data_IF_674099891938
#
_entry.id   IF_674099891938
#
_cell.length_a   1.000
_cell.length_b   1.000
_cell.length_c   1.000
_cell.angle_alpha   90.00
_cell.angle_beta   90.00
_cell.angle_gamma   90.00
#
_symmetry.space_group_name_H-M   'P 1'
#
loop_
_entity.id
_entity.type
_entity.pdbx_description
1 polymer ?
#
# COMPACT_ATOMS: atom_id res chain seq x y z
N UNK A 1 -4.03 16.82 7.60
CA UNK A 1 -4.44 16.50 6.78
C UNK A 1 -6.10 17.35 6.51
N UNK A 2 -6.32 17.86 5.41
CA UNK A 2 -7.71 18.62 5.34
C UNK A 2 -8.39 17.70 5.08
N UNK A 3 -9.61 17.65 6.08
CA UNK A 3 -10.99 17.01 6.28
C UNK A 3 -11.72 17.32 4.64
N UNK A 4 -12.27 16.32 4.30
CA UNK A 4 -13.25 16.00 2.92
C UNK A 4 -15.13 16.07 4.26
N UNK A 5 -16.13 16.53 3.36
CA UNK A 5 -16.93 16.92 3.83
C UNK A 5 -17.74 15.73 4.36
N UNK A 6 -17.81 14.43 3.45
CA UNK A 6 -18.46 12.92 3.88
C UNK A 6 -17.86 11.89 3.52
N UNK A 7 -17.70 11.04 4.45
CA UNK A 7 -17.42 9.88 4.99
C UNK A 7 -18.91 9.00 4.30
N UNK A 8 -18.66 7.82 3.37
CA UNK A 8 -19.15 6.48 3.10
C UNK A 8 -19.20 5.36 4.50
N UNK A 9 -20.71 5.39 5.02
CA UNK A 9 -20.57 4.33 6.37
C UNK A 9 -21.84 4.06 6.31
N UNK A 10 -21.14 1.99 5.89
CA UNK A 10 -22.75 0.87 6.16
C UNK A 10 -23.51 1.35 5.30
N UNK A 11 -23.52 2.37 3.86
CA UNK A 11 -24.42 2.30 2.62
C UNK A 11 -24.57 3.99 2.93
N UNK A 12 -24.74 4.79 3.87
CA UNK A 12 -25.32 5.93 3.60
C UNK A 12 -23.99 7.01 3.83
N UNK A 13 -23.78 8.37 3.54
CA UNK A 13 -23.03 9.33 3.39
C UNK A 13 -23.09 9.83 4.72
N UNK A 14 -22.32 10.02 5.69
CA UNK A 14 -22.45 10.63 6.79
C UNK A 14 -21.47 11.57 6.65
N UNK A 15 -21.96 13.18 7.49
CA UNK A 15 -20.91 13.87 7.67
C UNK A 15 -19.67 13.75 8.16
N UNK A 16 -18.43 14.05 7.67
CA UNK A 16 -17.19 13.50 8.50
C UNK A 16 -16.71 13.36 9.98
N UNK A 17 -17.41 14.46 10.61
CA UNK A 17 -17.31 14.41 11.84
C UNK A 17 -18.33 13.50 12.54
N UNK A 18 -19.25 13.14 12.00
CA UNK A 18 -20.39 12.13 12.57
C UNK A 18 -20.06 10.69 12.31
N UNK A 19 -19.04 10.39 11.30
CA UNK A 19 -18.30 8.97 11.13
C UNK A 19 -17.47 8.54 12.49
N UNK A 20 -18.98 8.29 13.42
CA UNK A 20 -18.51 8.03 14.75
C UNK A 20 -18.73 6.29 14.56
N UNK A 21 -17.81 5.84 15.66
CA UNK A 21 -17.73 4.26 16.47
C UNK A 21 -17.88 4.37 18.06
N UNK A 22 -18.55 3.54 18.91
CA UNK A 22 -18.02 3.56 19.78
C UNK A 22 -16.36 3.03 20.60
N UNK A 23 -15.93 3.47 21.13
CA UNK A 23 -14.98 2.74 22.18
C UNK A 23 -14.52 1.81 22.39
N UNK A 24 -16.12 1.06 22.24
CA UNK A 24 -16.00 -0.84 22.18
C UNK A 24 -16.03 -1.57 21.46
N UNK A 25 -15.65 -0.71 20.19
CA UNK A 25 -15.38 -1.50 18.93
C UNK A 25 -14.41 -2.32 18.70
N UNK A 26 -14.90 -3.30 18.68
CA UNK A 26 -13.68 -5.05 18.66
C UNK A 26 -12.36 -4.54 17.90
N UNK A 27 -13.00 -3.93 16.67
CA UNK A 27 -11.09 -3.62 16.36
C UNK A 27 -10.85 -2.90 16.57
N UNK A 28 -10.99 -1.84 17.27
CA UNK A 28 -10.17 -0.72 18.25
C UNK A 28 -9.30 -1.47 19.26
N UNK A 29 -9.78 -2.71 19.91
CA UNK A 29 -9.20 -3.55 20.87
C UNK A 29 -8.14 -4.47 20.50
N UNK A 30 -8.81 -5.33 19.47
CA UNK A 30 -8.28 -6.80 18.84
C UNK A 30 -7.52 -6.63 17.93
N UNK A 31 -7.62 -5.73 16.94
CA UNK A 31 -6.46 -5.42 15.60
C UNK A 31 -7.55 -6.33 14.40
N UNK A 32 -8.65 -6.50 14.47
CA UNK A 32 -9.43 -7.52 13.69
C UNK A 32 -10.22 -6.79 12.45
N UNK A 33 -9.61 -6.02 11.56
CA UNK A 33 -10.38 -5.38 10.75
C UNK A 33 -9.49 -5.26 9.27
N UNK A 34 -9.75 -5.08 8.20
CA UNK A 34 -8.96 -5.11 6.89
C UNK A 34 -9.05 -3.83 6.06
N UNK A 35 -8.27 -3.16 5.39
CA UNK A 35 -8.13 -2.02 4.74
C UNK A 35 -7.72 -1.71 3.74
N UNK A 36 -8.22 -1.01 2.09
CA UNK A 36 -7.28 -0.87 1.73
C UNK A 36 -7.15 0.61 1.15
N UNK A 37 -5.68 0.81 0.57
CA UNK A 37 -5.03 2.21 0.29
C UNK A 37 -5.30 2.15 -1.22
N UNK A 38 -6.36 3.61 -2.08
CA UNK A 38 -6.42 3.52 -3.05
C UNK A 38 -6.38 4.63 -3.64
N UNK A 39 -5.68 5.71 -4.97
CA UNK A 39 -5.82 6.94 -5.13
C UNK A 39 -6.96 7.07 -5.87
N UNK A 40 -6.64 8.54 -6.10
CA UNK A 40 -7.62 9.18 -7.38
C UNK A 40 -7.08 10.24 -8.40
N UNK A 41 -6.75 10.44 -9.05
CA UNK A 41 -6.05 11.49 -9.58
C UNK A 41 -6.66 12.23 -10.79
N UNK A 42 -6.40 13.56 -11.22
CA UNK A 42 -7.19 14.39 -12.16
C UNK A 42 -6.15 13.67 -13.81
N UNK A 43 -7.00 13.63 -14.65
CA UNK A 43 -6.75 13.23 -15.67
C UNK A 43 -7.26 14.23 -17.11
N UNK A 44 -6.97 14.15 -18.26
CA UNK A 44 -7.59 14.80 -19.29
C UNK A 44 -8.99 14.56 -19.40
N UNK A 45 -9.76 13.57 -19.40
CA UNK A 45 -11.07 12.72 -19.54
C UNK A 45 -11.86 13.07 -17.97
N UNK A 46 -11.08 13.47 -16.91
CA UNK A 46 -11.66 14.05 -15.12
C UNK A 46 -11.58 12.60 -14.37
N UNK A 47 -11.94 13.09 -13.02
CA UNK A 47 -11.01 12.29 -11.78
C UNK A 47 -11.21 10.93 -12.31
N UNK A 48 -10.27 10.02 -12.17
CA UNK A 48 -10.01 8.89 -12.19
C UNK A 48 -9.39 8.21 -10.78
N UNK A 49 -10.11 7.01 -10.72
CA UNK A 49 -9.94 5.67 -9.48
C UNK A 49 -8.69 4.99 -10.00
N UNK A 50 -7.46 4.75 -9.66
CA UNK A 50 -6.49 3.75 -10.07
C UNK A 50 -6.64 2.65 -9.61
N UNK A 51 -6.81 1.14 -10.26
CA UNK A 51 -6.75 -0.29 -10.21
C UNK A 51 -7.86 -0.33 -9.40
N UNK A 52 -9.08 0.39 -9.42
CA UNK A 52 -10.15 -0.10 -8.64
C UNK A 52 -10.91 -1.45 -8.53
N UNK A 53 -10.58 -2.05 -9.44
CA UNK A 53 -10.98 -3.48 -9.68
C UNK A 53 -9.74 -4.37 -8.54
N UNK A 54 -8.70 -4.29 -8.73
CA UNK A 54 -7.38 -5.25 -8.15
C UNK A 54 -7.85 -4.67 -6.36
N UNK A 55 -8.18 -3.54 -5.79
CA UNK A 55 -8.10 -3.03 -5.00
C UNK A 55 -9.25 -3.62 -3.83
N UNK A 56 -10.52 -4.01 -4.63
CA UNK A 56 -11.67 -4.44 -4.66
C UNK A 56 -11.28 -5.84 -4.11
N UNK A 57 -10.68 -6.37 -5.09
CA UNK A 57 -10.67 -7.82 -4.98
C UNK A 57 -9.91 -8.18 -3.54
N UNK A 58 -8.49 -7.62 -3.82
CA UNK A 58 -7.13 -7.61 -2.63
C UNK A 58 -8.22 -6.92 -1.13
N UNK A 59 -9.34 -6.40 -1.14
CA UNK A 59 -10.38 -6.08 0.07
C UNK A 59 -11.06 -7.05 0.60
N UNK A 60 -11.81 -7.85 -0.28
CA UNK A 60 -12.59 -8.52 -0.25
C UNK A 60 -11.52 -10.07 0.03
N UNK A 61 -10.70 -10.16 -0.74
CA UNK A 61 -9.80 -11.52 -0.05
C UNK A 61 -9.00 -11.43 1.13
N UNK A 62 -8.79 -10.12 1.41
CA UNK A 62 -8.24 -10.05 3.14
C UNK A 62 -9.56 -10.36 3.96
N UNK A 63 -10.49 -9.70 3.87
CA UNK A 63 -11.90 -9.91 4.85
C UNK A 63 -12.42 -11.30 4.51
N UNK A 64 -12.22 -11.83 3.65
CA UNK A 64 -12.12 -13.54 3.38
C UNK A 64 -10.79 -14.18 4.52
N UNK A 65 -9.71 -14.18 4.74
CA UNK A 65 -9.04 -13.97 5.33
C UNK A 65 -8.84 -14.73 6.71
N UNK A 66 -9.17 -13.45 7.19
CA UNK A 66 -9.89 -13.16 8.24
C UNK A 66 -10.81 -13.32 8.89
N UNK A 67 -12.11 -13.70 8.19
CA UNK A 67 -13.16 -13.91 8.74
C UNK A 67 -14.34 -13.12 8.88
N UNK A 68 -13.99 -11.99 7.87
CA UNK A 68 -14.84 -10.90 7.97
C UNK A 68 -16.06 -11.19 6.60
N UNK A 69 -16.99 -11.38 6.97
CA UNK A 69 -18.37 -10.88 5.85
C UNK A 69 -18.48 -9.78 5.37
N UNK A 70 -18.06 -9.28 4.51
CA UNK A 70 -18.50 -7.82 3.94
C UNK A 70 -20.28 -7.79 4.00
N UNK A 71 -21.06 -7.32 4.32
CA UNK A 71 -22.35 -7.22 3.89
C UNK A 71 -22.64 -6.32 2.31
N UNK A 72 -21.77 -6.13 2.22
CA UNK A 72 -22.04 -5.44 0.87
C UNK A 72 -21.29 -6.08 -0.39
N UNK A 73 -22.20 -6.15 -1.50
CA UNK A 73 -21.51 -6.97 -2.72
C UNK A 73 -20.34 -5.45 -3.10
N UNK A 74 -19.33 -6.52 -4.26
CA UNK A 74 -18.09 -5.61 -5.04
C UNK A 74 -18.79 -4.75 -5.85
N UNK A 75 -19.38 -4.52 -6.38
CA UNK A 75 -20.02 -3.79 -7.17
C UNK A 75 -20.76 -2.58 -6.49
N UNK A 76 -21.53 -2.96 -4.99
CA UNK A 76 -22.11 -1.35 -3.99
C UNK A 76 -20.54 -1.16 -3.66
N UNK A 77 -19.29 -1.62 -3.04
CA UNK A 77 -18.34 -0.93 -2.51
C UNK A 77 -17.53 -0.08 -3.54
N UNK A 78 -17.21 -0.93 -4.85
CA UNK A 78 -16.73 -0.23 -5.86
C UNK A 78 -17.72 1.12 -6.03
N UNK A 79 -19.22 1.61 -6.17
CA UNK A 79 -19.27 1.96 -6.14
C UNK A 79 -19.64 3.12 -5.13
N UNK A 80 -19.56 2.79 -4.10
CA UNK A 80 -19.09 4.05 -2.43
C UNK A 80 -18.07 4.24 -2.71
N UNK A 81 -16.97 3.85 -3.89
CA UNK A 81 -15.48 4.45 -3.32
C UNK A 81 -15.36 5.41 -4.90
N UNK A 82 -16.15 5.64 -6.06
CA UNK A 82 -16.30 6.55 -6.94
C UNK A 82 -17.18 7.10 -6.37
N UNK A 83 -18.52 7.22 -5.63
CA UNK A 83 -19.17 8.61 -5.49
C UNK A 83 -19.10 8.99 -3.88
N UNK A 84 -17.70 8.82 -3.09
CA UNK A 84 -17.46 9.45 -2.43
C UNK A 84 -16.09 10.12 -3.05
N UNK A 85 -15.57 10.23 -3.87
CA UNK A 85 -14.61 11.20 -4.53
C UNK A 85 -15.23 12.27 -5.43
N UNK A 86 -16.47 11.87 -5.70
CA UNK A 86 -17.67 12.50 -6.66
C UNK A 86 -17.86 13.80 -5.33
N UNK A 87 -18.63 13.31 -3.90
CA UNK A 87 -19.86 14.24 -3.56
C UNK A 87 -18.59 15.23 -2.57
N UNK A 88 -17.49 14.70 -2.24
CA UNK A 88 -16.60 15.60 -1.55
C UNK A 88 -15.62 16.46 -2.87
N UNK A 89 -15.74 16.32 -4.26
CA UNK A 89 -15.49 17.12 -5.26
C UNK A 89 -14.13 17.09 -5.36
N UNK A 90 -13.11 15.53 -5.09
CA UNK A 90 -11.89 15.28 -4.81
C UNK A 90 -11.23 15.67 -6.36
N UNK A 91 -10.68 15.93 -6.43
CA UNK A 91 -9.59 16.13 -8.13
C UNK A 91 -8.86 15.07 -7.89
N UNK A 92 -7.49 14.99 -6.96
CA UNK A 92 -6.88 14.28 -6.54
C UNK A 92 -6.68 13.78 -4.94
N UNK A 93 -7.29 12.19 -4.55
CA UNK A 93 -7.23 11.60 -3.79
C UNK A 93 -6.43 10.45 -3.14
N UNK A 94 -6.15 10.31 -1.90
CA UNK A 94 -6.45 8.85 -1.48
C UNK A 94 -7.53 8.64 -0.63
N UNK A 95 -7.88 7.38 -1.07
CA UNK A 95 -9.03 6.58 -0.29
C UNK A 95 -8.95 5.43 0.64
N UNK A 96 -9.17 5.20 1.47
CA UNK A 96 -9.32 4.76 2.69
C UNK A 96 -10.81 3.49 2.87
N UNK A 97 -11.02 2.58 2.09
CA UNK A 97 -11.63 1.58 2.56
C UNK A 97 -11.28 0.68 4.09
N UNK A 98 -12.31 0.48 5.10
CA UNK A 98 -11.91 0.12 5.63
C UNK A 98 -12.88 -0.88 6.70
N UNK A 99 -13.26 -1.75 6.66
CA UNK A 99 -13.97 -3.15 6.96
C UNK A 99 -13.53 -3.20 8.55
N UNK A 100 -14.36 -3.86 9.11
CA UNK A 100 -14.20 -4.08 10.91
C UNK A 100 -14.71 -4.55 11.58
N UNK A 101 -14.88 -5.53 12.57
CA UNK A 101 -16.00 -5.73 13.32
C UNK A 101 -16.19 -4.67 13.85
N UNK A 102 -17.57 -4.32 14.20
CA UNK A 102 -18.14 -3.49 15.15
C UNK A 102 -18.14 -3.62 16.96
N UNK A 103 -18.77 -2.84 17.09
CA UNK A 103 -19.19 -3.08 18.95
C UNK A 103 -20.25 -4.19 19.12
N UNK A 104 -20.35 -4.62 20.06
CA UNK A 104 -21.02 -5.46 20.75
C UNK A 104 -20.43 -6.43 22.09
N UNK A 105 -20.71 -7.76 22.37
CA UNK A 105 -19.97 -8.53 23.40
C UNK A 105 -18.62 -8.55 23.32
N UNK A 106 -17.58 -8.31 24.35
CA UNK A 106 -16.80 -8.15 24.61
C UNK A 106 -15.87 -9.75 24.40
N UNK A 107 -15.26 -10.20 23.43
CA UNK A 107 -14.14 -11.50 23.86
C UNK A 107 -13.56 -11.55 22.51
N UNK A 108 -12.38 -12.36 22.65
CA UNK A 108 -11.28 -12.55 21.23
C UNK A 108 -12.66 -13.18 20.32
N UNK A 109 -13.59 -13.74 20.86
CA UNK A 109 -14.45 -14.31 19.60
C UNK A 109 -15.28 -13.36 18.99
N UNK A 110 -15.03 -13.12 17.68
CA UNK A 110 -15.99 -11.76 17.57
C UNK A 110 -17.65 -12.47 16.95
N UNK A 111 -18.60 -12.92 18.06
CA UNK A 111 -19.35 -14.03 17.97
C UNK A 111 -20.72 -12.74 18.50
N UNK A 112 -21.45 -12.68 17.15
CA UNK A 112 -22.71 -12.27 17.30
C UNK A 112 -22.77 -10.09 17.08
N UNK A 113 -21.41 -10.04 16.50
CA UNK A 113 -21.35 -8.75 16.47
C UNK A 113 -20.95 -7.56 14.81
N UNK A 114 -21.52 -6.73 14.65
CA UNK A 114 -21.93 -6.42 13.10
C UNK A 114 -20.07 -6.36 12.61
N UNK A 115 -20.39 -6.76 11.00
CA UNK A 115 -19.38 -6.49 10.15
C UNK A 115 -19.45 -4.88 9.69
N UNK A 116 -18.81 -3.87 9.81
CA UNK A 116 -19.21 -2.46 9.52
C UNK A 116 -18.11 -2.24 8.21
N UNK A 117 -18.02 -1.52 7.35
CA UNK A 117 -17.64 -0.51 6.46
C UNK A 117 -17.89 0.83 6.49
N UNK A 118 -16.26 1.56 6.28
CA UNK A 118 -16.07 2.67 6.68
C UNK A 118 -15.30 3.42 4.97
N UNK A 119 -15.97 3.83 4.10
CA UNK A 119 -15.12 4.54 2.95
C UNK A 119 -14.92 6.47 2.95
N UNK A 120 -13.55 6.77 3.75
CA UNK A 120 -13.14 7.79 3.10
C UNK A 120 -12.33 8.34 2.50
N UNK A 121 -12.31 9.53 2.14
CA UNK A 121 -11.26 9.84 0.93
C UNK A 121 -11.57 11.28 1.23
N UNK A 122 -10.23 11.77 1.12
CA UNK A 122 -9.14 12.89 1.02
C UNK A 122 -8.11 13.88 0.27
N UNK A 123 -7.90 14.94 0.06
CA UNK A 123 -6.53 15.35 -0.48
C UNK A 123 -5.46 14.78 -0.25
N UNK A 124 -4.31 14.19 -0.30
CA UNK A 124 -3.39 13.70 -0.06
C UNK A 124 -2.11 13.71 -1.42
N UNK A 125 -1.48 14.45 -0.64
CA UNK A 125 -0.31 14.91 -1.98
C UNK A 125 0.82 13.96 -1.74
N UNK A 126 2.37 13.91 -2.08
CA UNK A 126 3.50 13.08 -2.60
C UNK A 126 3.22 12.70 -0.73
N UNK A 127 3.25 10.86 -0.69
CA UNK A 127 3.59 10.65 1.00
C UNK A 127 4.88 10.95 1.91
N UNK A 128 5.71 10.98 0.94
CA UNK A 128 7.37 11.08 1.17
C UNK A 128 7.68 12.56 1.18
N UNK A 129 6.68 13.31 0.48
CA UNK A 129 7.12 14.50 -0.33
C UNK A 129 7.52 14.63 -1.60
N UNK A 130 7.15 15.99 -2.36
CA UNK A 130 7.28 16.01 -3.91
C UNK A 130 8.91 15.54 -4.19
N UNK A 131 10.07 15.86 -3.51
CA UNK A 131 10.79 15.25 -3.84
C UNK A 131 11.96 14.02 -3.45
N UNK A 132 10.73 13.24 -2.75
CA UNK A 132 11.52 12.36 -2.48
C UNK A 132 11.81 11.29 -3.52
N UNK A 133 10.45 11.50 -4.55
CA UNK A 133 10.67 10.93 -5.47
C UNK A 133 11.76 11.19 -6.62
N UNK A 134 12.54 12.00 -6.58
CA UNK A 134 14.27 12.36 -7.34
C UNK A 134 15.01 12.36 -6.35
N UNK A 135 14.99 12.63 -4.72
CA UNK A 135 16.35 12.46 -4.24
C UNK A 135 16.35 11.30 -3.98
N UNK A 136 15.48 10.35 -4.22
CA UNK A 136 15.36 9.02 -3.33
C UNK A 136 15.35 9.15 -1.76
N UNK A 137 15.48 8.22 -0.62
CA UNK A 137 15.50 7.86 0.24
C UNK A 137 16.32 6.77 0.86
N UNK A 138 17.15 7.18 2.43
CA UNK A 138 18.27 6.86 3.18
C UNK A 138 17.00 5.76 4.33
N UNK A 139 17.62 4.31 4.30
CA UNK A 139 16.84 3.73 4.68
C UNK A 139 18.19 2.69 5.88
N UNK A 140 17.70 2.26 6.80
CA UNK A 140 17.85 1.05 7.78
C UNK A 140 17.41 -0.23 7.60
N UNK A 141 18.33 -1.51 8.00
CA UNK A 141 17.47 -2.49 8.44
C UNK A 141 16.73 -2.68 9.40
N UNK A 142 15.48 -2.94 9.50
CA UNK A 142 15.47 -3.05 10.82
C UNK A 142 15.17 -4.19 11.37
N UNK A 143 15.36 -3.86 12.97
CA UNK A 143 15.58 -4.88 13.85
C UNK A 143 14.31 -5.59 14.41
N UNK A 144 13.25 -5.01 13.66
CA UNK A 144 11.78 -5.56 13.55
C UNK A 144 11.69 -6.58 12.54
N UNK A 145 11.59 -7.83 12.92
CA UNK A 145 11.42 -8.96 11.79
C UNK A 145 9.79 -8.47 11.23
N UNK A 146 9.44 -9.10 9.80
CA UNK A 146 8.31 -8.79 9.10
C UNK A 146 7.46 -10.14 9.85
N UNK A 147 6.01 -10.14 10.31
CA UNK A 147 5.46 -10.89 10.12
C UNK A 147 5.50 -12.45 9.59
N UNK A 148 5.88 -13.36 10.32
CA UNK A 148 5.91 -14.90 9.33
C UNK A 148 4.81 -15.20 9.18
N UNK A 149 4.69 -16.10 8.04
CA UNK A 149 3.43 -16.41 7.35
C UNK A 149 2.93 -18.01 8.15
N UNK A 150 3.83 -18.39 8.91
CA UNK A 150 3.97 -19.42 9.47
C UNK A 150 2.58 -19.10 10.82
N UNK A 151 2.63 -17.41 11.27
CA UNK A 151 2.03 -17.35 12.77
C UNK A 151 1.09 -16.17 12.68
N UNK A 152 0.70 -15.75 11.40
CA UNK A 152 -0.20 -14.58 10.37
C UNK A 152 -0.69 -14.94 9.26
N UNK A 153 -1.69 -14.28 8.79
CA UNK A 153 -1.72 -13.59 7.49
C UNK A 153 -1.65 -12.78 6.55
N UNK A 154 -0.01 -12.57 6.43
CA UNK A 154 0.12 -10.96 5.66
C UNK A 154 0.23 -10.48 4.32
N UNK A 155 -0.33 -11.94 3.79
CA UNK A 155 -0.45 -11.43 2.46
C UNK A 155 -2.21 -10.59 2.32
N UNK A 156 -2.71 -10.85 3.55
CA UNK A 156 -4.33 -9.99 3.81
C UNK A 156 -3.70 -8.54 4.54
N UNK A 157 -4.61 -7.90 4.17
CA UNK A 157 -4.15 -6.15 4.39
C UNK A 157 -4.85 -6.18 5.51
N UNK A 158 -4.39 -6.70 6.96
CA UNK A 158 -5.34 -6.54 8.00
C UNK A 158 -4.35 -5.48 9.01
N UNK A 159 -5.31 -4.62 9.75
CA UNK A 159 -5.16 -3.52 10.89
C UNK A 159 -4.06 -4.03 11.94
N UNK A 160 -4.27 -5.26 12.56
CA UNK A 160 -3.71 -5.51 13.60
C UNK A 160 -2.39 -5.97 12.85
N UNK A 161 -1.63 -6.39 11.46
CA UNK A 161 -0.48 -6.70 11.27
C UNK A 161 -0.07 -5.28 11.03
N UNK A 162 -0.44 -3.85 11.18
CA UNK A 162 0.32 -2.41 10.87
C UNK A 162 1.04 -2.24 11.89
N UNK A 163 0.74 -2.86 13.42
CA UNK A 163 1.49 -2.27 14.55
C UNK A 163 2.81 -2.95 14.45
N UNK A 164 3.01 -4.16 13.51
CA UNK A 164 4.72 -4.41 13.20
C UNK A 164 5.46 -3.90 12.05
N UNK A 165 4.91 -2.69 11.07
CA UNK A 165 5.21 -1.89 10.39
C UNK A 165 5.38 -0.62 11.10
N UNK A 166 4.41 -0.47 11.93
CA UNK A 166 4.84 1.29 13.07
C UNK A 166 6.04 1.06 13.84
N UNK A 167 6.43 -0.11 14.07
CA UNK A 167 6.96 -0.38 15.14
C UNK A 167 8.90 -0.13 14.40
N UNK A 168 8.63 -0.75 12.97
CA UNK A 168 9.85 -0.49 12.11
C UNK A 168 10.05 0.84 11.44
N UNK A 169 8.89 1.44 11.68
CA UNK A 169 9.07 2.53 11.09
C UNK A 169 9.42 3.67 12.22
N UNK A 170 8.57 3.73 13.18
CA UNK A 170 9.06 4.43 14.59
C UNK A 170 10.42 4.66 14.57
N UNK A 171 11.32 3.60 14.80
CA UNK A 171 12.54 3.31 15.34
C UNK A 171 13.56 3.82 13.96
N UNK A 172 13.12 3.57 13.11
CA UNK A 172 14.08 3.91 11.95
C UNK A 172 14.34 5.63 12.12
N UNK A 173 12.99 6.49 11.93
CA UNK A 173 12.94 7.58 12.02
C UNK A 173 13.47 8.26 13.07
N UNK A 174 13.51 7.76 14.49
CA UNK A 174 14.13 8.02 15.65
C UNK A 174 16.20 8.23 15.05
N UNK A 175 16.44 6.89 14.50
CA UNK A 175 17.62 6.97 14.21
C UNK A 175 17.87 7.56 13.00
N UNK A 176 17.17 8.47 12.26
CA UNK A 176 17.19 9.24 11.16
C UNK A 176 17.06 8.83 10.27
N UNK A 177 16.60 7.64 9.88
CA UNK A 177 15.96 7.40 8.25
C UNK A 177 15.40 7.47 7.90
N UNK A 178 14.86 7.47 6.69
CA UNK A 178 13.45 8.19 6.02
C UNK A 178 12.37 6.76 6.01
N UNK A 179 12.65 5.51 6.53
CA UNK A 179 12.24 4.35 6.74
C UNK A 179 12.75 3.20 6.74
N UNK A 180 12.38 1.94 6.90
CA UNK A 180 13.11 0.69 7.60
C UNK A 180 12.86 -0.63 6.06
N UNK A 181 13.47 -0.89 6.01
CA UNK A 181 13.85 -2.72 5.21
C UNK A 181 13.61 -4.02 6.82
N UNK A 182 12.63 -4.59 6.64
CA UNK A 182 11.84 -5.61 7.59
C UNK A 182 12.50 -7.03 6.49
N UNK A 183 13.37 -7.82 7.37
CA UNK A 183 13.51 -9.28 6.96
C UNK A 183 12.56 -10.12 7.48
N UNK A 184 12.10 -11.54 6.67
CA UNK A 184 11.39 -12.44 7.02
C UNK A 184 12.15 -12.60 8.41
N UNK A 185 11.26 -14.74 8.84
CA UNK A 185 11.70 -14.68 9.81
C UNK A 185 13.01 -15.93 9.25
N UNK A 186 13.09 -15.92 8.00
CA UNK A 186 14.17 -16.76 7.66
C UNK A 186 15.62 -15.45 7.31
N UNK A 187 15.43 -14.34 8.03
CA UNK A 187 16.74 -13.24 7.53
C UNK A 187 16.73 -12.70 6.11
N UNK A 188 15.71 -13.56 5.08
CA UNK A 188 15.80 -12.81 4.01
C UNK A 188 15.23 -11.07 3.63
N UNK A 189 15.03 -10.57 2.82
CA UNK A 189 14.50 -9.38 2.32
C UNK A 189 13.24 -9.70 2.38
N UNK A 190 11.98 -9.06 3.45
CA UNK A 190 10.60 -9.16 2.95
C UNK A 190 10.29 -7.85 2.18
N UNK A 191 10.35 -6.83 2.64
CA UNK A 191 9.43 -5.48 2.52
C UNK A 191 9.81 -4.22 3.33
N UNK A 192 9.63 -3.22 2.39
CA UNK A 192 9.92 -2.05 3.26
C UNK A 192 9.03 -1.85 4.37
N UNK A 193 8.53 -1.03 5.48
CA UNK A 193 7.73 -0.77 6.23
C UNK A 193 6.44 -0.76 6.25
N UNK A 194 6.21 -0.19 4.96
CA UNK A 194 4.76 -0.25 4.17
C UNK A 194 4.61 -0.05 2.58
N UNK A 195 6.00 -0.79 2.13
CA UNK A 195 5.93 -1.05 0.87
C UNK A 195 6.76 -2.05 -0.04
N UNK A 196 6.45 -2.96 -0.65
CA UNK A 196 6.91 -4.02 -1.66
C UNK A 196 8.71 -2.98 -2.08
N UNK A 197 9.86 -4.12 -2.14
CA UNK A 197 10.81 -3.14 -2.75
C UNK A 197 11.11 -4.06 -3.76
N UNK A 198 12.30 -3.63 -4.69
CA UNK A 198 12.64 -4.09 -5.92
C UNK A 198 14.37 -3.82 -5.81
N UNK A 199 14.99 -4.99 -6.45
CA UNK A 199 16.56 -4.17 -6.56
C UNK A 199 16.99 -4.16 -7.95
N UNK A 200 17.93 -3.46 -8.67
CA UNK A 200 18.27 -3.86 -10.13
C UNK A 200 19.45 -4.41 -9.92
N UNK A 201 19.90 -5.47 -10.99
CA UNK A 201 21.28 -6.02 -10.95
C UNK A 201 21.71 -6.97 -12.03
N UNK A 202 22.71 -6.52 -12.52
CA UNK A 202 23.35 -7.86 -13.97
C UNK A 202 21.62 -7.78 -14.74
N UNK A 203 21.47 -6.53 -15.24
CA UNK A 203 20.58 -5.72 -16.20
C UNK A 203 19.36 -6.77 -16.03
N UNK A 204 18.71 -6.50 -14.50
CA UNK A 204 17.23 -7.46 -14.24
C UNK A 204 16.66 -6.66 -12.84
N UNK A 205 15.59 -7.08 -13.03
CA UNK A 205 14.82 -6.64 -11.85
C UNK A 205 14.82 -7.89 -10.59
N UNK A 206 15.11 -8.25 -9.33
CA UNK A 206 14.76 -8.58 -8.38
C UNK A 206 13.87 -8.02 -7.70
N UNK A 207 12.83 -9.32 -7.18
CA UNK A 207 12.26 -8.40 -5.51
C UNK A 207 12.07 -10.10 -4.75
N UNK A 208 11.60 -9.78 -3.10
CA UNK A 208 11.28 -10.80 -2.58
C UNK A 208 9.71 -11.43 -3.23
N UNK A 209 9.58 -12.70 -3.11
CA UNK A 209 8.62 -13.28 -2.87
C UNK A 209 7.18 -13.04 -1.83
N UNK A 210 6.45 -13.25 -2.06
CA UNK A 210 5.27 -12.64 -0.77
C UNK A 210 5.61 -14.04 0.61
N UNK A 211 5.90 -15.27 -0.25
CA UNK A 211 6.38 -15.71 0.99
C UNK A 211 7.09 -15.63 1.88
N UNK A 212 8.02 -14.60 1.85
CA UNK A 212 8.89 -13.77 2.85
C UNK A 212 8.00 -13.45 4.02
N UNK A 213 6.67 -13.05 3.97
CA UNK A 213 5.63 -12.17 4.55
C UNK A 213 5.76 -11.01 4.10
N UNK A 214 6.10 -10.70 2.69
CA UNK A 214 6.07 -9.29 2.17
C UNK A 214 4.14 -9.29 1.75
N UNK A 215 3.35 -8.11 1.62
CA UNK A 215 2.30 -8.14 0.84
C UNK A 215 2.18 -8.02 -0.54
N UNK A 216 0.97 -8.49 -1.41
CA UNK A 216 1.06 -8.51 -2.57
C UNK A 216 0.59 -7.50 -2.86
N UNK A 217 1.66 -7.09 -3.50
CA UNK A 217 0.95 -5.03 -3.74
C UNK A 217 0.68 -5.16 -5.39
N UNK A 218 0.00 -4.18 -5.07
CA UNK A 218 -1.14 -3.96 -7.02
C UNK A 218 0.13 -2.91 -7.23
N UNK A 219 0.63 -1.99 -6.80
CA UNK A 219 1.98 -1.34 -7.71
C UNK A 219 2.99 -2.27 -7.68
N UNK A 220 3.46 -3.18 -6.61
CA UNK A 220 4.23 -4.07 -7.21
C UNK A 220 4.19 -4.81 -8.69
N UNK A 221 2.55 -5.46 -8.47
CA UNK A 221 2.45 -5.93 -9.62
C UNK A 221 2.17 -5.02 -10.86
N UNK A 222 1.87 -4.02 -10.86
CA UNK A 222 2.48 -2.96 -11.78
C UNK A 222 3.52 -2.83 -12.21
N UNK A 223 4.43 -2.91 -11.47
CA UNK A 223 5.84 -2.43 -11.40
C UNK A 223 6.62 -3.99 -12.36
N UNK A 224 6.32 -5.19 -12.37
CA UNK A 224 6.15 -6.06 -12.67
C UNK A 224 5.80 -6.49 -14.48
N UNK A 225 4.22 -5.81 -14.56
CA UNK A 225 3.74 -4.96 -15.81
C UNK A 225 4.41 -4.21 -16.89
N UNK A 226 4.85 -3.02 -16.10
CA UNK A 226 5.79 -2.15 -16.88
C UNK A 226 7.33 -2.75 -17.01
N UNK A 227 7.61 -3.68 -16.27
CA UNK A 227 9.15 -4.17 -16.48
C UNK A 227 8.91 -5.09 -17.79
N UNK A 228 8.30 -5.94 -18.01
CA UNK A 228 7.84 -6.94 -18.91
C UNK A 228 7.29 -6.23 -20.27
N UNK A 229 6.98 -4.81 -20.06
CA UNK A 229 6.54 -3.59 -21.56
C UNK A 229 7.85 -3.23 -21.52
N UNK A 230 8.68 -3.11 -20.86
CA UNK A 230 9.77 -2.10 -20.94
C UNK A 230 11.45 -3.32 -21.32
N UNK A 231 11.04 -4.88 -21.49
CA UNK A 231 11.91 -5.48 -21.71
C UNK A 231 12.68 -6.26 -20.64
N UNK A 232 12.73 -5.70 -19.62
CA UNK A 232 13.23 -5.96 -18.30
C UNK A 232 13.10 -7.01 -17.60
N UNK A 233 13.84 -7.53 -17.63
CA UNK A 233 13.36 -9.50 -16.76
C UNK A 233 13.14 -9.01 -15.43
N UNK A 234 12.21 -9.96 -15.00
CA UNK A 234 11.79 -9.62 -13.75
C UNK A 234 12.35 -11.33 -13.11
N UNK A 235 12.71 -11.63 -11.98
CA UNK A 235 12.71 -12.51 -11.15
C UNK A 235 12.51 -12.51 -9.93
N UNK A 236 11.27 -13.21 -9.10
CA UNK A 236 11.20 -13.18 -7.96
C UNK A 236 11.67 -14.08 -7.63
N UNK A 237 12.69 -13.73 -6.27
CA UNK A 237 13.84 -14.82 -5.78
C UNK A 237 13.97 -14.10 -4.01
N UNK A 238 14.39 -15.28 -3.59
CA UNK A 238 14.98 -14.96 -2.16
C UNK A 238 15.74 -13.58 -2.10
N UNK A 239 15.93 -12.67 -1.39
CA UNK A 239 17.14 -11.61 -1.52
C UNK A 239 17.83 -11.89 0.51
N UNK A 240 19.43 -11.69 0.08
CA UNK A 240 19.61 -11.32 1.32
C UNK A 240 20.02 -10.07 1.33
N UNK A 241 20.47 -9.48 2.90
CA UNK A 241 20.99 -8.01 3.09
C UNK A 241 21.86 -7.73 2.15
N UNK A 242 23.10 -8.75 2.19
CA UNK A 242 24.42 -8.25 1.16
C UNK A 242 23.41 -8.18 -0.63
N UNK A 243 22.84 -8.58 -0.97
CA UNK A 243 22.66 -7.95 -2.25
C UNK A 243 21.81 -7.26 -2.28
N UNK A 244 21.35 -6.54 -1.02
CA UNK A 244 20.80 -4.86 -1.25
C UNK A 244 22.16 -3.98 -1.71
N UNK A 245 23.04 -4.35 -0.70
CA UNK A 245 24.37 -3.28 -0.82
C UNK A 245 25.05 -3.73 -1.96
N UNK A 246 24.72 -4.97 -2.70
CA UNK A 246 25.63 -5.24 -3.90
C UNK A 246 24.56 -4.83 -5.60
N UNK A 247 23.58 -4.07 -5.28
CA UNK A 247 22.54 -3.85 -6.43
C UNK A 247 23.37 -2.24 -6.83
N UNK A 248 23.05 -2.74 -8.22
CA UNK A 248 23.03 -1.16 -8.70
C UNK A 248 21.57 -0.31 -8.78
N UNK A 249 20.71 -0.43 -8.32
CA UNK A 249 19.77 0.38 -7.66
C UNK A 249 18.62 0.35 -7.05
N UNK A 250 18.22 0.06 -5.63
CA UNK A 250 17.17 -0.02 -4.91
C UNK A 250 15.69 0.69 -4.91
N UNK A 251 14.27 0.45 -5.03
CA UNK A 251 13.15 1.47 -4.94
C UNK A 251 12.13 0.52 -4.29
N UNK A 252 11.41 1.25 -3.38
CA UNK A 252 10.08 1.02 -2.99
C UNK A 252 8.92 1.01 -3.98
N UNK A 253 8.00 0.12 -3.87
CA UNK A 253 6.49 0.25 -4.53
C UNK A 253 5.47 0.53 -3.63
N UNK A 254 4.71 1.21 -3.77
CA UNK A 254 3.36 1.11 -3.08
C UNK A 254 2.43 2.17 -3.54
N UNK A 255 1.31 2.15 -2.87
CA UNK A 255 0.04 3.28 -3.56
C UNK A 255 -0.11 4.43 -3.22
N UNK A 256 0.41 4.56 -1.37
CA UNK A 256 0.80 6.06 -0.81
C UNK A 256 2.03 6.26 -1.64
N UNK A 257 2.86 5.56 -1.64
CA UNK A 257 5.02 6.13 -2.08
C UNK A 257 5.08 5.90 -3.62
N UNK A 258 3.96 5.71 -4.21
CA UNK A 258 4.43 5.29 -5.68
C UNK A 258 5.47 4.53 -6.03
N UNK A 259 6.32 5.10 -6.34
CA UNK A 259 7.42 4.22 -6.95
C UNK A 259 8.74 5.28 -6.31
N UNK A 260 9.66 4.82 -5.52
CA UNK A 260 10.80 5.64 -4.87
C UNK A 260 12.06 5.00 -4.84
N UNK A 261 13.27 5.87 -5.09
CA UNK A 261 14.23 5.22 -5.16
C UNK A 261 14.86 5.13 -3.84
N UNK A 262 15.75 4.08 -3.36
CA UNK A 262 16.33 3.71 -1.78
C UNK A 262 18.10 4.00 -2.31
N UNK A 263 18.54 5.45 -2.38
CA UNK A 263 20.36 5.86 -2.28
C UNK A 263 20.99 5.47 -1.14
N UNK A 264 20.36 4.97 0.49
CA UNK A 264 21.34 4.32 0.83
C UNK A 264 20.51 3.13 2.04
N UNK A 265 20.95 2.26 2.11
CA UNK A 265 21.11 1.23 3.09
C UNK A 265 21.82 1.28 4.51
N UNK A 266 21.47 1.65 5.48
CA UNK A 266 22.00 1.85 6.92
C UNK A 266 23.10 2.76 6.33
N UNK A 267 24.60 2.85 6.19
CA UNK A 267 25.23 3.75 6.31
C UNK A 267 26.24 3.43 5.09
N UNK A 268 25.72 2.48 4.04
CA UNK A 268 26.01 2.58 2.79
C UNK A 268 25.21 2.93 1.54
N UNK A 269 25.85 3.51 0.58
CA UNK A 269 25.50 4.02 -0.43
C UNK A 269 25.32 3.38 -1.08
N UNK A 270 24.21 2.75 -2.36
CA UNK A 270 23.38 2.02 -3.59
C UNK A 270 24.49 3.10 -4.39
N UNK A 271 25.09 2.37 -4.77
CA UNK A 271 26.16 3.24 -6.44
C UNK A 271 26.38 4.15 -6.00
N UNK A 272 26.33 5.27 -6.55
CA UNK A 272 26.60 6.75 -5.95
C UNK A 272 25.55 7.57 -5.14
N UNK A 273 24.56 7.07 -4.36
CA UNK A 273 23.49 7.54 -3.50
C UNK A 273 22.87 8.48 -4.49
N UNK A 274 22.31 8.36 -5.95
CA UNK A 274 21.26 8.80 -6.50
C UNK A 274 20.33 7.85 -7.13
N UNK A 275 19.33 8.55 -7.24
CA UNK A 275 18.28 7.75 -7.62
C UNK A 275 18.87 7.17 -9.56
N UNK A 276 18.92 6.03 -9.50
CA UNK A 276 19.32 4.95 -10.50
C UNK A 276 18.03 5.37 -12.16
N UNK A 277 18.67 5.25 -13.16
CA UNK A 277 18.24 5.16 -14.49
C UNK A 277 16.64 4.30 -14.85
N UNK A 278 17.17 2.76 -13.94
CA UNK A 278 15.70 1.99 -14.21
C UNK A 278 14.87 2.28 -13.08
N UNK A 279 15.00 2.33 -12.50
CA UNK A 279 13.87 3.38 -10.91
C UNK A 279 13.66 4.37 -11.74
N UNK A 280 14.08 5.76 -12.64
CA UNK A 280 13.56 6.68 -13.13
C UNK A 280 12.59 6.44 -14.53
N UNK A 281 12.89 5.44 -15.31
CA UNK A 281 11.94 4.77 -16.47
C UNK A 281 10.74 4.43 -15.52
N UNK A 282 11.21 3.27 -14.75
CA UNK A 282 9.58 2.46 -14.18
C UNK A 282 9.00 3.63 -13.50
N UNK A 283 9.18 4.57 -13.02
CA UNK A 283 8.31 5.26 -12.20
C UNK A 283 8.07 6.55 -13.09
N UNK A 284 8.60 7.11 -14.55
CA UNK A 284 7.80 7.40 -15.78
C UNK A 284 6.83 7.01 -16.07
N UNK A 285 6.90 5.93 -16.19
CA UNK A 285 5.98 5.03 -16.69
C UNK A 285 4.67 4.64 -16.18
N UNK A 286 5.01 4.40 -15.05
CA UNK A 286 3.91 4.53 -14.15
C UNK A 286 2.89 5.77 -13.64
N UNK A 287 4.23 6.90 -13.93
CA UNK A 287 2.99 7.66 -13.48
C UNK A 287 2.28 8.13 -15.03
N UNK A 288 2.61 8.31 -15.89
CA UNK A 288 1.97 8.05 -17.39
C UNK A 288 0.92 7.05 -17.41
N UNK A 289 0.38 5.98 -16.65
CA UNK A 289 -0.40 4.86 -16.52
C UNK A 289 -1.24 5.93 -15.63
N UNK A 290 -0.57 6.00 -14.63
CA UNK A 290 -1.68 6.41 -13.22
C UNK A 290 -2.41 7.86 -13.48
N UNK A 291 -1.94 8.45 -14.44
CA UNK A 291 -2.18 10.15 -15.14
C UNK A 291 -2.99 9.64 -16.20
N UNK A 292 -3.37 8.57 -16.74
CA UNK A 292 -4.20 8.49 -17.78
C UNK A 292 -3.98 9.23 -19.25
N UNK A 293 -2.30 8.92 -19.17
CA UNK A 293 -1.53 9.31 -20.56
C UNK A 293 -1.17 7.97 -21.20
N UNK A 294 -1.39 6.76 -20.95
CA UNK A 294 -1.22 5.93 -21.19
C UNK A 294 -2.24 4.62 -22.08
N UNK A 295 -2.78 4.58 -23.27
CA UNK A 295 -3.38 4.49 -23.77
C UNK A 295 -3.70 2.51 -24.20
N UNK A 296 -2.59 1.51 -23.27
CA UNK A 296 -2.18 0.59 -23.47
C UNK A 296 -2.64 -0.22 -22.34
N UNK A 297 -2.61 1.22 -21.17
CA UNK A 297 -2.79 0.75 -19.53
C UNK A 297 -4.25 1.23 -19.26
N UNK A 298 -4.95 1.74 -20.26
CA UNK A 298 -6.20 2.10 -19.84
C UNK A 298 -7.29 1.21 -18.89
N UNK A 299 -7.23 0.00 -18.67
CA UNK A 299 -8.28 -0.55 -18.19
C UNK A 299 -7.91 -0.59 -16.20
N UNK A 300 -6.55 -0.37 -16.40
CA UNK A 300 -6.08 -0.02 -14.63
C UNK A 300 -6.76 1.38 -13.94
N UNK A 301 -7.68 2.47 -14.96
CA UNK A 301 -7.94 3.44 -14.69
C UNK A 301 -9.76 3.54 -14.67
N UNK A 302 -10.49 4.19 -13.77
CA UNK A 302 -11.43 4.05 -13.44
C UNK A 302 -12.13 5.36 -13.61
N UNK A 303 -12.86 6.02 -14.38
CA UNK A 303 -13.47 7.42 -14.54
C UNK A 303 -14.57 7.39 -13.53
N UNK A 304 -14.45 8.56 -12.94
CA UNK A 304 -15.68 8.85 -12.04
C UNK A 304 -16.55 9.74 -12.50
#
# INVERSE_FOLDING_TARGET
MKKSEFIWLDGELVEWDNANVSVMTHTLHYGTGVFEGMRARETEKGTSVQFLDDHVDRLYRSAEAYNLEIPFNKNVISNAIKEIVKVNKLKSAYIRPLVFFGDGEMGLLPQDIPVRVAIAAWEWGAYLGDDAGSQGVNVCISDWQRISPKSFKPFAKGVGGYMNSTLAKIDAVKEGFDDAIMLSDNGTVAEGSGQNIFIYKNDQLLTPSIETGALGGITRKMVIEIANYLDIPVVEQDLSPADLIASDEIFFTGTATEIVGVVSVDSNKISDGTVGEVTSKIRTKYLEIVNGQDDNFKNYITLI
#
